data_IF_402515099914
#
_entry.id   IF_402515099914
#
_cell.length_a   1.000
_cell.length_b   1.000
_cell.length_c   1.000
_cell.angle_alpha   90.00
_cell.angle_beta   90.00
_cell.angle_gamma   90.00
#
_symmetry.space_group_name_H-M   'P 1'
#
loop_
_entity.id
_entity.type
_entity.pdbx_description
1 polymer ?
#
# COMPACT_ATOMS: atom_id res chain seq x y z
N UNK A 1 -3.22 29.87 -0.69
CA UNK A 1 -3.48 28.38 -0.41
C UNK A 1 -3.19 26.91 -1.87
N UNK A 2 -2.02 26.62 -1.51
CA UNK A 2 -1.74 25.70 -1.93
C UNK A 2 -2.59 24.62 -2.20
N UNK A 3 -3.50 24.45 -3.39
CA UNK A 3 -4.36 23.39 -3.47
C UNK A 3 -3.19 21.89 -3.46
N UNK A 4 -3.39 21.04 -2.03
CA UNK A 4 -2.95 19.98 -2.32
C UNK A 4 -3.09 19.22 -3.68
N UNK A 5 -2.04 18.45 -4.34
CA UNK A 5 -1.65 17.85 -5.91
C UNK A 5 -2.22 16.74 -5.50
N UNK A 6 -3.11 15.75 -6.18
CA UNK A 6 -2.98 14.57 -6.22
C UNK A 6 -2.22 13.90 -6.45
N UNK A 7 -2.19 12.67 -5.28
CA UNK A 7 -0.63 11.80 -5.28
C UNK A 7 -0.85 10.36 -6.16
N UNK A 8 0.13 9.72 -7.11
CA UNK A 8 0.06 8.59 -7.79
C UNK A 8 0.74 7.60 -6.84
N UNK A 9 0.87 6.54 -6.00
CA UNK A 9 1.49 5.63 -5.58
C UNK A 9 1.65 4.31 -6.53
N UNK A 10 2.31 4.31 -6.63
CA UNK A 10 2.97 2.95 -8.08
C UNK A 10 3.60 1.63 -7.00
N UNK A 11 2.87 0.88 -7.49
CA UNK A 11 2.79 -0.36 -6.77
C UNK A 11 1.86 -0.73 -5.58
N UNK A 12 0.88 -1.30 -5.58
CA UNK A 12 -0.21 -1.78 -4.41
C UNK A 12 0.41 -2.95 -3.92
N UNK A 13 1.37 -3.13 -3.17
CA UNK A 13 2.18 -4.12 -2.24
C UNK A 13 1.76 -3.17 -1.15
N UNK A 14 2.15 -4.03 0.29
CA UNK A 14 1.52 -3.69 1.52
C UNK A 14 2.04 -2.13 1.93
N UNK A 15 3.17 -1.43 1.31
CA UNK A 15 3.88 -0.10 2.11
C UNK A 15 3.27 1.14 1.32
N UNK A 16 2.46 0.38 -0.48
CA UNK A 16 2.09 1.68 -1.24
C UNK A 16 0.84 1.48 -0.86
N UNK A 17 -0.06 0.23 -0.45
CA UNK A 17 -1.16 0.29 0.49
C UNK A 17 -1.41 1.29 1.41
N UNK A 18 -0.51 0.68 2.58
CA UNK A 18 -0.85 1.47 3.86
C UNK A 18 -0.59 3.19 3.61
N UNK A 19 0.81 3.57 2.32
CA UNK A 19 1.16 5.07 2.06
C UNK A 19 -0.45 5.57 1.64
N UNK A 20 -1.17 4.76 0.66
CA UNK A 20 -2.38 4.64 0.15
C UNK A 20 -3.39 5.33 1.11
N UNK A 21 -3.45 4.66 2.19
CA UNK A 21 -4.59 4.68 3.27
C UNK A 21 -4.20 5.82 4.20
N UNK A 22 -2.95 5.83 4.51
CA UNK A 22 -2.83 7.29 5.23
C UNK A 22 -3.27 8.27 4.79
N UNK A 23 -2.80 8.31 3.19
CA UNK A 23 -3.26 9.77 2.42
C UNK A 23 -5.16 9.85 2.31
N UNK A 24 -5.46 8.93 2.27
CA UNK A 24 -7.26 8.61 2.77
C UNK A 24 -7.33 9.30 3.61
N UNK A 25 -6.91 8.89 4.80
CA UNK A 25 -7.10 9.73 5.72
C UNK A 25 -7.04 11.00 6.18
N UNK A 26 -6.26 11.39 5.33
CA UNK A 26 -5.87 12.88 5.68
C UNK A 26 -6.14 13.55 4.61
N UNK A 27 -7.27 13.27 3.30
CA UNK A 27 -8.31 14.12 2.63
C UNK A 27 -7.43 14.39 1.38
N UNK A 28 -6.51 13.43 1.25
CA UNK A 28 -5.41 13.98 -0.08
C UNK A 28 -5.92 12.41 -1.42
N UNK A 29 -6.27 13.61 -2.22
CA UNK A 29 -6.63 12.48 -3.31
C UNK A 29 -5.51 11.85 -3.86
N UNK A 30 -5.42 10.33 -3.89
CA UNK A 30 -4.62 9.40 -4.27
C UNK A 30 -5.38 8.51 -5.50
N UNK A 31 -4.05 8.28 -6.43
CA UNK A 31 -4.82 6.67 -7.36
C UNK A 31 -3.57 6.01 -6.90
N UNK A 32 -3.63 4.66 -6.98
CA UNK A 32 -2.36 3.60 -6.88
C UNK A 32 -2.70 2.92 -8.40
N UNK A 33 -1.36 2.16 -8.61
CA UNK A 33 -1.45 1.30 -9.86
C UNK A 33 -0.31 0.73 -9.43
N UNK A 34 -0.94 -0.94 -9.56
CA UNK A 34 -0.17 -2.23 -9.75
C UNK A 34 -0.04 -2.51 -10.88
N UNK A 35 1.25 -3.23 -11.25
CA UNK A 35 1.40 -3.86 -12.33
C UNK A 35 0.70 -5.49 -12.40
N UNK A 36 0.19 -6.50 -11.33
CA UNK A 36 -0.15 -7.58 -11.35
C UNK A 36 -1.66 -7.26 -11.65
N UNK A 37 -2.34 -8.27 -11.38
CA UNK A 37 -3.92 -8.30 -11.79
C UNK A 37 -4.70 -7.88 -10.60
N UNK A 38 -4.30 -7.45 -9.53
CA UNK A 38 -4.63 -6.86 -7.97
C UNK A 38 -4.00 -6.53 -7.05
N UNK A 39 -4.47 -6.39 -5.47
CA UNK A 39 -3.87 -5.66 -4.75
C UNK A 39 -2.53 -6.78 -4.17
N UNK A 40 -1.44 -6.34 -3.88
CA UNK A 40 -0.69 -7.46 -3.27
C UNK A 40 0.38 -8.59 -4.24
N UNK A 41 -0.07 -8.18 -5.62
CA UNK A 41 -0.03 -9.79 -6.45
C UNK A 41 1.91 -10.13 -6.37
N UNK A 42 2.68 -9.17 -6.14
CA UNK A 42 4.22 -10.01 -5.39
C UNK A 42 4.16 -10.51 -4.17
N UNK A 43 3.47 -10.17 -2.83
CA UNK A 43 3.30 -11.09 -1.93
C UNK A 43 2.54 -12.42 -2.27
N UNK A 44 1.62 -12.54 -3.34
CA UNK A 44 1.38 -13.88 -3.30
C UNK A 44 1.87 -14.55 -4.08
N UNK A 45 2.71 -14.21 -4.68
CA UNK A 45 3.92 -15.10 -5.08
C UNK A 45 4.82 -15.34 -4.45
N UNK A 46 5.14 -15.28 -2.68
CA UNK A 46 5.84 -15.67 -2.03
C UNK A 46 4.96 -16.08 -0.53
N UNK A 47 3.86 -16.50 -0.73
CA UNK A 47 2.87 -16.42 -0.10
C UNK A 47 3.37 -18.31 0.56
N UNK A 48 4.15 -19.06 0.33
CA UNK A 48 5.20 -20.32 0.78
C UNK A 48 5.72 -20.07 1.53
N UNK A 49 6.55 -18.54 1.84
CA UNK A 49 7.86 -18.47 2.45
C UNK A 49 6.73 -18.17 3.58
N UNK A 50 7.11 -19.03 4.94
CA UNK A 50 6.70 -18.12 6.51
C UNK A 50 7.24 -17.18 6.80
N UNK A 51 6.98 -16.15 7.57
CA UNK A 51 7.22 -15.13 8.35
C UNK A 51 7.64 -15.62 9.65
N UNK A 52 8.49 -15.14 10.44
CA UNK A 52 9.37 -15.67 11.41
C UNK A 52 8.04 -14.24 12.51
N UNK A 53 7.84 -13.34 12.01
CA UNK A 53 7.11 -12.19 12.83
C UNK A 53 5.57 -12.14 12.78
N UNK A 54 5.02 -11.87 14.27
CA UNK A 54 3.70 -12.21 13.73
C UNK A 54 3.14 -10.95 13.36
N UNK A 55 1.47 -11.10 12.03
CA UNK A 55 0.78 -10.49 11.81
C UNK A 55 0.91 -8.48 12.44
N UNK A 56 0.92 -8.81 13.68
CA UNK A 56 0.60 -7.38 14.49
C UNK A 56 1.85 -6.34 14.43
N UNK A 57 3.41 -7.56 14.50
CA UNK A 57 4.37 -6.91 14.71
C UNK A 57 4.83 -6.03 13.23
N UNK A 58 4.22 -6.20 11.80
CA UNK A 58 4.42 -6.16 10.69
C UNK A 58 3.44 -4.86 10.09
N UNK A 59 2.66 -4.74 10.56
CA UNK A 59 1.41 -3.59 10.29
C UNK A 59 2.35 -1.82 11.18
N UNK A 60 1.71 -0.91 10.11
CA UNK A 60 1.69 0.04 10.79
C UNK A 60 0.30 0.62 11.62
N UNK A 61 0.45 1.66 12.51
CA UNK A 61 -0.58 2.00 13.04
C UNK A 61 -1.29 3.13 13.06
#
# INVERSE_FOLDING_TARGET
MESALPVVVIGAGPQGLAAAAHLVERDVPVVVLEAGTGPASAVAEWGHVRLFSEWPELIDT
#
